data_IF_076776405004
#
_entry.id   IF_076776405004
#
_cell.length_a   1.000
_cell.length_b   1.000
_cell.length_c   1.000
_cell.angle_alpha   90.00
_cell.angle_beta   90.00
_cell.angle_gamma   90.00
#
_symmetry.space_group_name_H-M   'P 1'
#
loop_
_entity.id
_entity.type
_entity.pdbx_description
1 polymer ?
#
# COMPACT_ATOMS: atom_id res chain seq x y z
N UNK A 1 39.85 -16.59 -47.48
CA UNK A 1 41.30 -16.23 -46.83
C UNK A 1 41.11 -14.57 -46.52
N UNK A 2 41.39 -14.43 -44.99
CA UNK A 2 42.44 -13.89 -44.28
C UNK A 2 43.12 -12.67 -45.11
N UNK A 3 43.55 -11.45 -44.32
CA UNK A 3 44.27 -11.30 -43.09
C UNK A 3 43.07 -10.26 -42.31
N UNK A 4 43.08 -10.35 -40.97
CA UNK A 4 42.82 -9.67 -39.61
C UNK A 4 43.84 -8.64 -39.54
N UNK A 5 42.69 -7.73 -38.87
CA UNK A 5 43.92 -6.46 -38.07
C UNK A 5 43.40 -6.29 -36.91
N UNK A 6 44.61 -6.95 -35.63
CA UNK A 6 44.50 -6.85 -34.30
C UNK A 6 45.06 -5.54 -33.99
N UNK A 7 44.90 -4.86 -33.01
CA UNK A 7 45.41 -3.80 -32.13
C UNK A 7 44.82 -3.58 -30.58
N UNK A 8 45.51 -4.08 -29.76
CA UNK A 8 45.30 -4.08 -28.64
C UNK A 8 46.23 -2.97 -27.65
N UNK A 9 46.05 -2.14 -26.76
CA UNK A 9 47.07 -1.27 -25.92
C UNK A 9 45.22 -0.48 -25.26
N UNK A 10 44.90 -0.68 -23.79
CA UNK A 10 45.86 -0.85 -22.69
C UNK A 10 46.04 0.53 -21.81
N UNK A 11 45.28 0.19 -20.43
CA UNK A 11 45.65 1.04 -18.88
C UNK A 11 45.71 2.68 -19.25
N UNK A 12 44.78 3.00 -18.88
CA UNK A 12 44.83 3.65 -17.52
C UNK A 12 43.59 4.03 -16.02
N UNK A 13 44.17 3.99 -15.04
CA UNK A 13 43.25 4.33 -14.36
C UNK A 13 43.65 5.51 -13.44
N UNK A 14 43.14 6.56 -12.66
CA UNK A 14 43.15 7.21 -11.96
C UNK A 14 42.24 7.46 -11.27
N UNK A 15 42.18 7.21 -9.58
CA UNK A 15 41.65 7.92 -8.70
C UNK A 15 42.32 9.31 -8.23
N UNK A 16 41.75 10.22 -7.63
CA UNK A 16 41.64 11.41 -6.76
C UNK A 16 41.33 11.54 -5.75
N UNK A 17 41.38 11.31 -4.16
CA UNK A 17 41.00 11.53 -3.67
C UNK A 17 40.86 13.02 -2.57
N UNK A 18 40.18 13.86 -2.81
CA UNK A 18 40.63 15.43 -1.99
C UNK A 18 39.58 15.42 -0.24
N UNK A 19 39.63 15.76 0.49
CA UNK A 19 39.05 16.24 1.91
C UNK A 19 39.86 17.04 2.76
N UNK A 20 39.33 18.06 2.95
CA UNK A 20 39.75 19.24 4.07
C UNK A 20 38.61 20.18 4.25
N UNK A 21 38.28 21.11 5.24
CA UNK A 21 38.75 21.25 6.30
C UNK A 21 37.81 21.00 7.54
N UNK A 22 37.89 22.04 8.51
CA UNK A 22 37.00 22.39 9.84
C UNK A 22 36.83 23.65 10.11
N UNK A 23 35.44 23.94 10.42
CA UNK A 23 35.07 25.16 11.23
C UNK A 23 33.81 25.70 11.52
N UNK A 24 33.22 25.97 12.74
CA UNK A 24 33.92 25.88 13.43
C UNK A 24 33.66 27.51 14.88
N UNK A 25 32.54 26.92 15.96
CA UNK A 25 32.20 28.00 16.79
C UNK A 25 31.57 29.49 16.22
N UNK A 26 30.75 29.71 17.46
CA UNK A 26 29.74 29.33 18.73
C UNK A 26 29.31 30.55 19.17
N UNK A 27 28.64 30.80 20.75
CA UNK A 27 27.87 31.49 21.52
C UNK A 27 26.33 32.29 21.10
N UNK A 28 25.29 32.25 22.15
CA UNK A 28 24.52 32.47 22.42
C UNK A 28 24.93 33.96 23.12
N UNK A 29 24.08 34.96 23.35
CA UNK A 29 23.08 35.21 24.92
C UNK A 29 22.18 35.68 24.55
N UNK A 30 20.97 35.87 25.97
CA UNK A 30 19.95 36.58 26.41
C UNK A 30 19.60 37.88 26.09
N UNK A 31 18.51 38.34 26.75
CA UNK A 31 17.60 38.09 27.58
C UNK A 31 16.28 39.31 27.51
N UNK A 32 14.90 38.85 28.24
CA UNK A 32 13.80 39.62 29.27
C UNK A 32 13.49 40.92 27.94
N UNK A 33 12.14 41.19 28.41
CA UNK A 33 11.41 40.76 29.60
C UNK A 33 9.56 41.25 29.38
N UNK A 34 9.07 40.82 30.07
CA UNK A 34 8.14 40.81 30.72
C UNK A 34 6.61 42.14 30.18
N UNK A 35 5.42 42.08 29.60
CA UNK A 35 4.13 42.42 30.36
C UNK A 35 2.88 41.93 30.66
N UNK A 36 2.15 41.88 31.28
CA UNK A 36 0.96 41.38 31.60
C UNK A 36 -0.40 41.48 30.62
N UNK A 37 -1.43 40.66 30.55
CA UNK A 37 -2.81 40.42 30.17
C UNK A 37 -4.23 39.61 30.54
N UNK A 38 -4.66 39.85 31.21
CA UNK A 38 -5.92 38.68 31.98
C UNK A 38 -7.27 39.03 31.42
N UNK A 39 -7.52 37.83 31.43
CA UNK A 39 -8.10 36.39 32.23
C UNK A 39 -8.08 35.84 30.85
N UNK A 40 -8.38 34.13 30.85
CA UNK A 40 -9.74 33.33 31.79
C UNK A 40 -9.16 31.79 31.75
N UNK A 41 -10.00 31.04 33.13
CA UNK A 41 -10.18 29.82 32.95
C UNK A 41 -10.43 29.22 31.47
N UNK A 42 -10.04 27.85 31.00
CA UNK A 42 -9.97 26.77 31.84
C UNK A 42 -8.66 25.53 31.63
N UNK A 43 -8.03 25.39 32.77
CA UNK A 43 -7.42 24.25 32.54
C UNK A 43 -7.41 23.22 33.79
N UNK A 44 -7.10 22.02 32.96
CA UNK A 44 -6.73 20.74 33.53
C UNK A 44 -5.39 20.02 33.29
N UNK A 45 -3.84 20.89 33.62
CA UNK A 45 -3.02 20.51 33.76
C UNK A 45 -3.23 19.13 35.24
N UNK A 46 -2.02 18.39 35.40
CA UNK A 46 -0.46 18.27 35.11
C UNK A 46 0.16 17.03 34.80
N UNK A 47 1.10 16.81 33.89
CA UNK A 47 2.35 16.04 34.16
C UNK A 47 2.62 16.70 35.70
N UNK A 48 3.90 15.76 36.34
CA UNK A 48 4.34 15.00 36.15
C UNK A 48 4.90 14.00 37.17
N UNK A 49 4.99 12.56 37.86
CA UNK A 49 5.94 11.43 38.66
C UNK A 49 6.62 11.87 39.19
N UNK A 50 6.48 11.57 40.77
CA UNK A 50 7.55 11.27 41.41
C UNK A 50 6.22 9.73 42.35
N UNK A 51 7.76 9.01 42.81
CA UNK A 51 7.40 8.23 43.21
C UNK A 51 6.59 7.94 45.03
N UNK A 52 5.84 7.36 45.21
CA UNK A 52 5.77 6.32 46.99
C UNK A 52 4.93 5.14 46.66
N UNK A 53 5.11 4.28 46.97
CA UNK A 53 4.77 2.65 47.22
C UNK A 53 3.97 2.95 48.32
N UNK A 54 2.65 2.79 48.24
CA UNK A 54 1.35 2.29 48.94
C UNK A 54 0.74 0.69 48.30
N UNK A 55 0.62 0.00 49.48
CA UNK A 55 -0.04 -0.98 48.91
C UNK A 55 -1.21 -1.06 49.54
N UNK A 56 -2.52 -1.09 48.30
CA UNK A 56 -4.16 -1.37 48.65
C UNK A 56 -4.50 -2.24 47.82
N UNK A 57 -5.64 -3.15 48.55
CA UNK A 57 -5.94 -4.16 47.83
C UNK A 57 -6.95 -4.48 46.65
N UNK A 58 -7.54 -3.75 45.67
CA UNK A 58 -8.37 -4.01 44.76
C UNK A 58 -8.82 -5.66 44.90
N UNK A 59 -10.12 -5.57 44.60
CA UNK A 59 -10.81 -7.02 45.44
C UNK A 59 -11.00 -7.89 43.85
N UNK A 60 -9.88 -8.84 43.94
CA UNK A 60 -10.48 -10.28 43.35
C UNK A 60 -11.94 -10.61 43.27
N UNK A 61 -12.59 -10.65 42.45
CA UNK A 61 -14.48 -11.51 42.44
C UNK A 61 -14.08 -12.63 42.48
N UNK A 62 -14.67 -12.83 43.88
CA UNK A 62 -14.23 -14.27 44.12
C UNK A 62 -15.20 -15.14 43.44
N UNK A 63 -14.28 -16.10 42.88
CA UNK A 63 -14.24 -17.54 41.99
C UNK A 63 -15.90 -18.18 42.50
N UNK A 64 -17.04 -18.54 41.98
CA UNK A 64 -18.18 -19.05 42.37
C UNK A 64 -17.95 -20.62 42.88
N UNK A 65 -16.66 -20.81 42.50
CA UNK A 65 -16.01 -22.55 43.47
C UNK A 65 -15.52 -21.94 45.08
N UNK A 66 -14.68 -21.06 44.85
CA UNK A 66 -14.65 -20.51 46.09
C UNK A 66 -15.62 -20.23 47.10
N UNK A 67 -16.65 -19.52 46.69
CA UNK A 67 -17.77 -19.11 47.21
C UNK A 67 -18.73 -20.82 47.83
N UNK A 68 -19.10 -21.40 46.54
CA UNK A 68 -19.47 -22.56 46.81
C UNK A 68 -18.47 -23.52 48.08
N UNK A 69 -16.94 -23.25 48.57
CA UNK A 69 -16.08 -24.17 49.24
C UNK A 69 -16.60 -23.24 50.55
N UNK A 70 -16.35 -21.93 50.81
CA UNK A 70 -16.88 -21.57 51.95
C UNK A 70 -18.38 -21.58 52.26
N UNK A 71 -18.93 -21.66 51.54
CA UNK A 71 -20.26 -21.90 51.80
C UNK A 71 -20.39 -23.70 52.62
N UNK A 72 -20.05 -24.03 52.01
CA UNK A 72 -19.70 -25.70 52.13
C UNK A 72 -19.32 -25.86 53.79
N UNK A 73 -18.25 -25.04 53.92
CA UNK A 73 -17.12 -25.02 55.26
C UNK A 73 -18.10 -24.21 56.26
N UNK A 74 -19.02 -23.16 56.19
CA UNK A 74 -20.04 -22.53 57.21
C UNK A 74 -20.99 -23.47 56.83
N UNK A 75 -21.88 -24.66 57.11
CA UNK A 75 -22.92 -25.40 56.68
C UNK A 75 -22.34 -26.55 57.16
N UNK A 76 -21.51 -26.59 57.78
CA UNK A 76 -20.86 -28.09 58.60
C UNK A 76 -21.03 -29.53 57.85
N UNK A 77 -20.97 -28.97 56.44
CA UNK A 77 -21.35 -30.04 55.66
C UNK A 77 -19.78 -31.49 55.89
N UNK A 78 -20.32 -32.70 55.79
CA UNK A 78 -18.60 -33.48 56.06
C UNK A 78 -17.89 -33.47 54.83
N UNK A 79 -16.05 -34.11 55.21
CA UNK A 79 -15.38 -34.20 54.30
C UNK A 79 -15.62 -34.71 52.84
N UNK A 80 -16.40 -36.11 53.35
CA UNK A 80 -17.22 -36.80 51.91
C UNK A 80 -18.07 -36.17 50.80
N UNK A 81 -18.49 -35.39 51.50
CA UNK A 81 -19.69 -34.11 50.76
C UNK A 81 -19.48 -33.55 50.21
N UNK A 82 -18.12 -32.25 50.57
CA UNK A 82 -17.13 -31.54 49.92
C UNK A 82 -16.42 -32.61 48.72
N UNK A 83 -16.00 -33.24 48.79
CA UNK A 83 -15.31 -34.41 47.94
C UNK A 83 -16.71 -34.54 46.63
N UNK A 84 -17.92 -34.72 47.17
CA UNK A 84 -18.73 -35.27 46.12
C UNK A 84 -18.85 -34.01 45.42
N UNK A 85 -19.48 -32.87 45.78
CA UNK A 85 -20.04 -31.27 45.19
C UNK A 85 -18.82 -31.31 43.88
N UNK A 86 -17.30 -30.67 44.81
CA UNK A 86 -16.25 -30.38 43.40
C UNK A 86 -15.92 -31.91 42.70
N UNK A 87 -16.60 -32.70 42.43
CA UNK A 87 -16.96 -34.10 41.85
C UNK A 87 -18.05 -33.92 40.93
N UNK A 88 -18.89 -33.27 41.31
CA UNK A 88 -20.30 -33.14 40.45
C UNK A 88 -19.95 -31.94 39.69
N UNK A 89 -19.02 -30.53 40.34
CA UNK A 89 -19.27 -29.44 39.84
C UNK A 89 -18.21 -29.47 38.27
N UNK A 90 -17.23 -30.33 38.75
CA UNK A 90 -15.84 -30.70 37.80
C UNK A 90 -16.33 -31.27 36.83
N UNK A 91 -17.74 -32.75 36.68
CA UNK A 91 -18.77 -32.92 35.90
C UNK A 91 -19.54 -32.19 35.25
N UNK A 92 -20.55 -31.24 36.06
CA UNK A 92 -20.62 -30.08 34.92
C UNK A 92 -20.01 -29.18 34.42
N UNK A 93 -18.96 -28.31 34.72
CA UNK A 93 -17.84 -28.05 34.14
C UNK A 93 -17.80 -28.33 32.87
N UNK A 94 -16.75 -29.66 33.17
CA UNK A 94 -16.64 -30.48 31.41
C UNK A 94 -17.64 -30.47 30.85
N UNK A 95 -19.19 -30.89 31.47
CA UNK A 95 -20.20 -31.35 30.00
C UNK A 95 -20.55 -29.50 29.82
N UNK A 96 -20.28 -28.73 30.43
CA UNK A 96 -20.67 -27.30 29.92
C UNK A 96 -19.41 -26.61 28.73
N UNK A 97 -18.53 -27.30 29.29
CA UNK A 97 -16.96 -26.85 28.22
C UNK A 97 -17.45 -27.71 27.06
N UNK A 98 -17.73 -28.80 26.99
CA UNK A 98 -18.21 -29.62 26.06
C UNK A 98 -19.15 -28.84 25.33
N UNK A 99 -20.27 -28.62 25.95
CA UNK A 99 -21.36 -28.02 24.86
C UNK A 99 -21.22 -26.43 24.60
N UNK A 100 -20.11 -25.51 25.07
CA UNK A 100 -20.23 -24.20 24.74
C UNK A 100 -18.52 -23.82 23.98
N UNK A 101 -17.60 -24.92 23.95
CA UNK A 101 -16.20 -24.70 22.78
C UNK A 101 -17.07 -24.81 21.23
N UNK A 102 -17.59 -23.38 20.71
CA UNK A 102 -18.04 -23.63 19.46
C UNK A 102 -17.62 -22.17 19.59
N UNK A 103 -16.33 -21.46 19.16
CA UNK A 103 -16.54 -20.41 18.94
C UNK A 103 -16.67 -18.98 18.05
N UNK A 104 -16.53 -18.03 18.43
CA UNK A 104 -17.95 -17.31 17.49
C UNK A 104 -17.10 -17.02 16.37
N UNK A 105 -15.76 -17.01 16.24
CA UNK A 105 -15.23 -17.02 14.36
C UNK A 105 -15.59 -18.33 13.83
N UNK A 106 -16.14 -19.44 15.02
CA UNK A 106 -16.49 -20.43 13.53
C UNK A 106 -18.07 -20.40 13.24
N UNK A 107 -18.77 -19.64 13.93
CA UNK A 107 -20.09 -19.04 13.97
C UNK A 107 -20.22 -18.13 12.86
N UNK A 108 -19.25 -17.08 12.54
CA UNK A 108 -19.08 -15.85 11.89
C UNK A 108 -18.84 -16.93 10.25
N UNK A 109 -18.04 -18.28 10.30
CA UNK A 109 -17.84 -18.61 8.88
C UNK A 109 -18.86 -19.44 8.42
N UNK A 110 -19.16 -19.99 9.43
CA UNK A 110 -21.07 -20.84 9.27
C UNK A 110 -21.92 -19.62 8.39
N UNK A 111 -22.30 -18.36 8.54
CA UNK A 111 -23.08 -17.83 8.28
C UNK A 111 -22.84 -16.83 7.55
N UNK A 112 -21.30 -16.57 7.27
CA UNK A 112 -20.64 -16.66 5.69
C UNK A 112 -21.12 -17.58 4.62
N UNK A 113 -21.06 -19.11 5.04
CA UNK A 113 -20.94 -19.98 3.95
C UNK A 113 -22.58 -19.81 3.78
N UNK A 114 -23.38 -19.79 4.03
CA UNK A 114 -24.84 -19.47 3.65
C UNK A 114 -24.97 -17.70 2.68
N UNK A 115 -23.86 -17.07 2.54
CA UNK A 115 -24.04 -15.93 1.17
C UNK A 115 -22.54 -16.41 0.31
N UNK A 116 -21.60 -17.20 0.66
CA UNK A 116 -20.47 -16.86 -0.26
C UNK A 116 -20.51 -18.39 -0.68
N UNK A 117 -20.61 -19.07 -1.63
CA UNK A 117 -20.61 -20.36 -2.23
C UNK A 117 -18.78 -20.48 -2.68
N UNK A 118 -18.31 -19.89 -2.77
CA UNK A 118 -16.11 -20.21 -2.57
C UNK A 118 -16.36 -20.30 -1.60
N UNK A 119 -16.40 -20.09 -0.20
CA UNK A 119 -16.30 -20.18 1.23
C UNK A 119 -17.12 -21.33 1.36
N UNK A 120 -18.42 -21.83 1.06
CA UNK A 120 -19.40 -22.95 1.15
C UNK A 120 -18.30 -23.90 0.54
N UNK A 121 -17.77 -23.93 -0.69
CA UNK A 121 -16.94 -24.78 -1.28
C UNK A 121 -15.44 -25.14 -0.80
N UNK A 122 -15.16 -23.92 0.09
CA UNK A 122 -13.96 -24.59 1.14
C UNK A 122 -13.82 -25.29 1.90
N UNK A 123 -14.75 -25.17 2.70
CA UNK A 123 -15.63 -25.73 4.36
C UNK A 123 -16.31 -27.21 4.09
N UNK A 124 -17.30 -26.84 3.16
CA UNK A 124 -17.76 -28.17 2.47
C UNK A 124 -18.36 -29.08 4.02
N UNK A 125 -18.06 -30.54 3.85
CA UNK A 125 -18.59 -31.33 5.08
C UNK A 125 -18.08 -31.02 7.02
N UNK A 126 -17.26 -29.86 6.72
CA UNK A 126 -16.51 -29.70 7.63
C UNK A 126 -17.44 -28.70 8.69
N UNK A 127 -18.47 -27.98 8.09
CA UNK A 127 -19.41 -27.00 8.66
C UNK A 127 -19.74 -27.83 10.07
N UNK A 128 -19.98 -27.28 11.44
CA UNK A 128 -20.15 -27.68 12.41
C UNK A 128 -19.37 -28.37 13.34
N UNK A 129 -17.75 -28.68 12.82
CA UNK A 129 -16.53 -28.71 13.68
C UNK A 129 -15.35 -27.74 13.41
N UNK A 130 -14.86 -26.74 15.02
CA UNK A 130 -14.09 -25.60 14.29
C UNK A 130 -12.60 -26.17 13.98
N UNK A 131 -12.25 -27.31 14.52
CA UNK A 131 -10.59 -28.05 14.43
C UNK A 131 -10.75 -28.53 13.15
N UNK A 132 -11.90 -28.66 12.39
CA UNK A 132 -11.82 -29.23 10.90
C UNK A 132 -11.68 -28.16 10.25
N UNK A 133 -12.77 -27.19 10.56
CA UNK A 133 -13.12 -25.60 9.48
C UNK A 133 -11.49 -25.15 9.57
N UNK A 134 -11.05 -24.96 10.61
CA UNK A 134 -9.83 -24.10 10.68
C UNK A 134 -8.92 -24.95 9.75
N UNK A 135 -8.61 -26.46 9.66
CA UNK A 135 -7.32 -27.04 9.08
C UNK A 135 -8.25 -26.87 7.62
N UNK A 136 -9.15 -26.84 7.08
CA UNK A 136 -9.41 -27.16 5.78
C UNK A 136 -9.33 -25.90 5.15
N UNK A 137 -9.64 -24.38 6.01
CA UNK A 137 -8.89 -22.99 5.64
C UNK A 137 -7.30 -22.68 5.60
N UNK A 138 -6.53 -22.95 6.80
CA UNK A 138 -5.20 -23.05 6.46
C UNK A 138 -4.67 -24.29 5.65
N UNK A 139 -4.82 -25.25 4.73
CA UNK A 139 -4.50 -25.98 3.93
C UNK A 139 -5.16 -25.19 2.71
N UNK A 140 -6.20 -24.36 2.76
CA UNK A 140 -6.75 -23.84 1.11
C UNK A 140 -5.80 -22.68 1.45
N UNK A 141 -5.47 -22.03 2.48
CA UNK A 141 -4.29 -20.83 2.44
C UNK A 141 -3.28 -21.07 2.13
N UNK A 142 -2.27 -22.50 2.46
CA UNK A 142 -1.38 -22.79 2.03
C UNK A 142 -1.19 -23.41 0.62
N UNK A 143 -2.10 -23.83 -0.05
CA UNK A 143 -2.32 -24.34 -1.18
C UNK A 143 -3.04 -23.06 -2.25
N UNK A 144 -4.10 -22.45 -2.11
CA UNK A 144 -4.34 -21.13 -2.98
C UNK A 144 -3.53 -19.95 -2.58
N UNK A 145 -2.99 -19.75 -1.55
CA UNK A 145 -2.11 -18.96 -1.34
C UNK A 145 -0.83 -18.56 -2.53
N UNK A 146 -0.42 -19.68 -3.09
CA UNK A 146 0.59 -19.70 -4.45
C UNK A 146 -0.15 -19.27 -5.87
N UNK A 147 -1.75 -19.59 -5.78
CA UNK A 147 -2.57 -19.48 -6.89
C UNK A 147 -3.38 -18.64 -7.16
N UNK A 148 -3.32 -17.56 -6.21
CA UNK A 148 -4.01 -16.56 -6.69
C UNK A 148 -3.20 -14.77 -7.08
N UNK A 149 -1.91 -15.70 -8.12
CA UNK A 149 -2.05 -14.94 -9.44
C UNK A 149 -3.20 -15.01 -10.23
N UNK A 150 -3.34 -14.18 -10.89
CA UNK A 150 -4.58 -13.43 -12.11
C UNK A 150 -3.49 -14.32 -13.17
N UNK A 151 -4.47 -14.53 -14.24
CA UNK A 151 -4.14 -14.78 -15.65
C UNK A 151 -3.67 -13.81 -15.63
N UNK A 152 -2.42 -13.72 -16.10
CA UNK A 152 -1.10 -12.61 -16.51
C UNK A 152 -1.69 -12.62 -17.84
N UNK A 153 -2.19 -11.63 -18.48
CA UNK A 153 -2.05 -11.46 -20.22
C UNK A 153 -1.47 -10.09 -21.05
N UNK A 154 -0.62 -9.74 -20.01
CA UNK A 154 0.51 -8.83 -20.43
C UNK A 154 1.61 -9.68 -21.10
N UNK A 155 2.69 -8.68 -21.33
CA UNK A 155 4.39 -9.12 -22.40
C UNK A 155 4.59 -9.71 -20.78
N UNK A 156 5.56 -10.67 -20.81
CA UNK A 156 6.99 -11.01 -19.95
C UNK A 156 8.22 -10.31 -20.01
N UNK A 157 8.02 -9.33 -21.67
CA UNK A 157 9.28 -8.81 -22.13
C UNK A 157 8.89 -7.58 -21.88
N UNK A 158 9.51 -6.77 -21.03
CA UNK A 158 9.72 -5.37 -20.63
C UNK A 158 10.04 -4.63 -21.67
N UNK A 159 9.15 -3.61 -22.01
CA UNK A 159 8.82 -2.54 -22.94
C UNK A 159 9.96 -1.66 -23.35
N UNK A 160 10.23 -1.59 -24.57
CA UNK A 160 11.31 -0.24 -24.64
C UNK A 160 10.61 1.01 -24.62
N UNK A 161 11.81 2.28 -23.65
CA UNK A 161 11.70 3.17 -23.41
C UNK A 161 12.07 4.09 -24.35
N UNK A 162 11.95 5.48 -24.97
CA UNK A 162 12.25 6.43 -25.75
C UNK A 162 11.96 7.98 -25.78
N UNK A 163 12.97 8.71 -25.72
CA UNK A 163 12.34 9.98 -25.67
C UNK A 163 13.34 10.45 -27.06
N UNK A 164 12.12 11.56 -27.70
CA UNK A 164 12.68 12.15 -29.31
C UNK A 164 11.86 13.53 -29.05
N UNK A 165 13.00 14.50 -29.18
CA UNK A 165 12.76 16.06 -28.72
C UNK A 165 11.30 16.12 -28.09
N UNK A 166 11.58 15.42 -26.83
CA UNK A 166 10.50 15.87 -25.93
C UNK A 166 10.36 16.99 -24.81
N UNK A 167 9.77 17.51 -24.93
CA UNK A 167 9.05 19.20 -24.21
C UNK A 167 8.15 18.50 -23.10
N UNK A 168 8.55 18.75 -21.60
CA UNK A 168 7.36 18.70 -20.86
C UNK A 168 6.19 19.46 -20.92
N UNK A 169 6.74 20.80 -21.51
CA UNK A 169 5.34 21.80 -21.86
C UNK A 169 4.69 21.44 -23.22
N UNK A 170 5.03 20.25 -24.04
CA UNK A 170 4.38 20.50 -25.35
C UNK A 170 4.44 18.75 -25.48
N UNK A 171 3.99 17.92 -25.56
CA UNK A 171 4.22 16.44 -26.23
C UNK A 171 3.35 15.71 -25.88
N UNK A 172 3.65 15.22 -27.42
CA UNK A 172 3.06 13.14 -27.30
C UNK A 172 3.49 12.35 -26.41
N UNK A 173 2.51 11.89 -25.28
CA UNK A 173 3.18 10.66 -25.13
C UNK A 173 2.78 9.39 -26.09
N UNK A 174 3.27 8.48 -26.74
CA UNK A 174 2.59 7.37 -27.44
C UNK A 174 3.30 6.06 -27.00
N UNK A 175 2.09 4.93 -27.07
CA UNK A 175 2.48 3.64 -26.64
C UNK A 175 1.56 2.68 -27.80
N UNK A 176 3.11 2.09 -28.16
CA UNK A 176 2.95 0.64 -28.69
C UNK A 176 2.75 -0.52 -28.25
N UNK A 177 1.32 -1.23 -28.66
CA UNK A 177 1.24 -2.60 -28.25
C UNK A 177 0.76 -3.58 -28.71
N UNK A 178 1.06 -4.73 -28.45
CA UNK A 178 1.27 -5.88 -28.80
C UNK A 178 0.22 -6.15 -30.05
N UNK A 179 -1.24 -5.80 -30.03
CA UNK A 179 -1.93 -5.58 -30.90
C UNK A 179 -2.97 -4.80 -30.83
N UNK A 180 -3.98 -4.61 -31.44
CA UNK A 180 -5.15 -4.00 -31.25
C UNK A 180 -5.77 -4.03 -30.13
N UNK A 181 -6.01 -2.60 -29.10
CA UNK A 181 -6.45 -2.59 -27.66
C UNK A 181 -8.47 -3.62 -28.05
N UNK A 182 -8.81 -3.87 -26.86
CA UNK A 182 -10.33 -4.13 -26.46
C UNK A 182 -10.71 -2.98 -26.05
N UNK A 183 -11.97 -2.78 -26.02
CA UNK A 183 -12.54 -1.92 -25.32
C UNK A 183 -11.59 -1.71 -23.85
N UNK A 184 -12.39 -2.72 -23.15
CA UNK A 184 -11.53 -3.12 -22.16
C UNK A 184 -10.09 -2.42 -21.93
N UNK A 185 -8.93 -2.63 -22.57
CA UNK A 185 -7.39 -2.48 -22.34
C UNK A 185 -7.88 -0.55 -22.86
N UNK A 186 -9.25 -0.25 -23.62
CA UNK A 186 -8.91 1.52 -23.72
C UNK A 186 -9.70 2.24 -22.50
N UNK A 187 -10.48 1.09 -21.90
CA UNK A 187 -10.63 1.62 -20.41
C UNK A 187 -10.00 1.67 -19.52
N UNK A 188 -8.87 0.44 -19.39
CA UNK A 188 -7.85 0.36 -18.27
C UNK A 188 -6.76 1.35 -18.46
N UNK A 189 -6.06 1.38 -19.88
CA UNK A 189 -5.15 2.38 -19.86
C UNK A 189 -5.74 3.69 -19.71
N UNK A 190 -6.52 4.34 -20.19
CA UNK A 190 -7.57 5.57 -19.93
C UNK A 190 -7.51 5.74 -18.32
N UNK A 191 -8.30 4.41 -17.66
CA UNK A 191 -8.16 4.51 -16.64
C UNK A 191 -7.06 5.25 -15.89
N UNK A 192 -6.03 4.31 -16.03
CA UNK A 192 -4.42 4.76 -15.27
C UNK A 192 -4.16 6.16 -15.73
N UNK A 193 -4.08 6.52 -16.81
CA UNK A 193 -3.51 7.92 -17.40
C UNK A 193 -4.39 9.17 -16.51
N UNK A 194 -5.72 8.85 -17.12
CA UNK A 194 -6.74 9.77 -15.93
C UNK A 194 -6.42 9.62 -14.24
N UNK A 195 -5.96 8.97 -13.65
CA UNK A 195 -5.69 8.53 -12.55
C UNK A 195 -4.12 9.12 -12.39
N UNK A 196 -3.51 9.10 -13.04
CA UNK A 196 -1.95 9.87 -13.24
C UNK A 196 -2.18 11.31 -13.18
N UNK A 197 -3.19 11.71 -14.37
CA UNK A 197 -3.54 13.52 -14.39
C UNK A 197 -3.86 13.55 -13.63
N UNK A 198 -5.13 13.20 -12.50
CA UNK A 198 -5.46 13.49 -11.86
C UNK A 198 -4.78 13.89 -10.35
N UNK A 199 -3.64 12.81 -10.28
CA UNK A 199 -2.71 13.05 -9.21
C UNK A 199 -1.90 14.24 -9.62
N UNK A 200 -1.18 14.01 -10.73
CA UNK A 200 -0.45 15.36 -11.39
C UNK A 200 -0.76 16.81 -11.45
N UNK A 201 -2.82 16.64 -11.06
CA UNK A 201 -3.41 18.02 -11.35
C UNK A 201 -3.38 18.56 -9.92
N UNK A 202 -2.97 17.41 -8.66
CA UNK A 202 -3.37 17.49 -7.35
C UNK A 202 -1.86 17.96 -7.27
N UNK A 203 -0.64 17.90 -7.43
CA UNK A 203 0.75 17.85 -7.54
C UNK A 203 1.17 17.06 -6.26
N UNK A 204 0.95 15.53 -6.48
CA UNK A 204 1.60 14.27 -6.09
C UNK A 204 2.54 14.07 -6.38
N UNK A 205 3.10 14.25 -7.67
CA UNK A 205 4.84 14.05 -7.75
C UNK A 205 5.83 15.32 -7.75
N UNK A 206 5.08 16.53 -6.48
CA UNK A 206 6.64 17.07 -6.31
C UNK A 206 7.78 16.70 -5.56
N UNK A 207 8.63 16.33 -6.23
CA UNK A 207 10.14 15.85 -5.61
C UNK A 207 10.76 16.68 -4.59
N UNK A 208 10.37 17.69 -4.60
CA UNK A 208 10.73 19.08 -3.06
C UNK A 208 9.88 19.19 -2.21
N UNK A 209 9.04 17.86 -2.03
CA UNK A 209 8.13 17.56 -0.72
C UNK A 209 8.09 16.19 -0.22
N UNK A 210 9.22 15.20 -1.16
CA UNK A 210 9.13 14.00 -0.43
C UNK A 210 10.04 14.06 1.00
N UNK A 211 9.02 14.51 1.90
CA UNK A 211 9.76 14.46 3.39
C UNK A 211 9.91 13.28 3.81
N UNK A 212 9.49 11.96 3.42
CA UNK A 212 9.63 10.79 4.23
C UNK A 212 11.15 9.94 3.56
N UNK A 213 10.99 10.39 1.96
CA UNK A 213 11.87 9.30 1.38
C UNK A 213 13.77 9.24 2.13
N UNK A 214 14.00 9.81 2.51
CA UNK A 214 15.08 10.32 3.11
C UNK A 214 15.31 10.61 4.97
N UNK A 215 14.27 10.10 5.25
CA UNK A 215 13.91 10.02 7.09
C UNK A 215 14.32 8.30 7.40
N UNK A 216 14.98 8.31 8.29
CA UNK A 216 15.63 7.38 9.11
C UNK A 216 14.12 6.69 9.65
N UNK A 217 14.06 5.35 9.19
CA UNK A 217 12.75 4.73 10.27
C UNK A 217 12.90 4.29 11.45
N UNK A 218 13.68 5.02 11.79
CA UNK A 218 14.24 4.74 13.31
C UNK A 218 13.47 5.15 14.63
N UNK A 219 12.34 6.10 13.97
CA UNK A 219 11.26 6.84 15.23
C UNK A 219 10.20 7.12 13.68
N UNK A 220 9.02 7.24 14.90
CA UNK A 220 7.82 7.35 14.04
C UNK A 220 8.05 8.53 12.94
N UNK A 221 8.12 8.77 11.73
CA UNK A 221 7.57 9.31 10.63
C UNK A 221 6.88 10.79 10.87
N UNK A 222 7.60 12.07 11.46
CA UNK A 222 6.37 12.97 11.19
C UNK A 222 6.45 13.63 9.89
N UNK A 223 5.10 14.28 9.68
CA UNK A 223 5.42 14.97 7.87
C UNK A 223 4.79 16.18 8.84
N UNK A 224 5.38 17.48 8.09
CA UNK A 224 6.07 18.82 7.96
C UNK A 224 5.12 19.84 7.16
N UNK A 225 3.72 20.67 7.71
CA UNK A 225 2.94 21.24 7.43
C UNK A 225 3.52 22.74 6.86
N UNK A 226 4.19 23.33 7.56
CA UNK A 226 5.01 24.22 7.49
C UNK A 226 6.19 24.25 6.19
N UNK A 227 6.59 23.17 6.34
CA UNK A 227 7.73 22.68 5.38
C UNK A 227 6.98 22.87 3.54
N UNK A 228 5.84 21.99 4.00
CA UNK A 228 5.14 21.20 2.50
C UNK A 228 4.82 22.93 1.92
N UNK A 229 4.15 23.99 3.13
CA UNK A 229 4.02 25.50 2.22
C UNK A 229 4.88 26.17 1.52
N UNK A 230 5.94 26.23 2.05
CA UNK A 230 7.15 26.87 2.08
C UNK A 230 8.09 25.99 0.18
N UNK A 231 7.40 24.77 -0.01
CA UNK A 231 7.99 24.22 -1.14
C UNK A 231 6.99 24.89 -2.42
N UNK A 232 7.25 25.11 -3.53
CA UNK A 232 6.82 25.24 -4.62
C UNK A 232 5.88 24.31 -5.02
N UNK A 233 4.59 24.75 -6.04
CA UNK A 233 3.76 23.84 -6.31
C UNK A 233 4.08 23.52 -7.46
N UNK A 234 4.17 22.05 -7.21
CA UNK A 234 4.56 21.38 -8.65
C UNK A 234 3.58 20.47 -9.51
N UNK A 235 2.48 20.91 -10.61
CA UNK A 235 1.88 20.50 -10.44
C UNK A 235 1.37 20.51 -12.38
N UNK A 236 0.61 19.20 -12.86
CA UNK A 236 0.40 19.45 -14.62
C UNK A 236 -0.57 20.79 -14.39
N UNK A 237 -0.63 21.14 -16.20
CA UNK A 237 -1.85 21.91 -16.54
C UNK A 237 -2.61 21.08 -17.08
N UNK A 238 -2.65 20.83 -18.18
CA UNK A 238 -3.38 20.14 -18.95
C UNK A 238 -3.20 18.43 -19.84
N UNK A 239 -4.12 17.80 -20.32
CA UNK A 239 -3.55 16.77 -21.39
C UNK A 239 -5.30 15.90 -22.18
N UNK A 240 -4.89 15.73 -23.40
CA UNK A 240 -5.91 15.53 -24.37
C UNK A 240 -6.86 14.31 -23.71
N UNK A 241 -7.68 13.61 -24.34
CA UNK A 241 -8.06 12.63 -24.45
C UNK A 241 -7.26 11.64 -25.46
N UNK A 242 -6.76 10.04 -25.06
CA UNK A 242 -6.56 9.13 -25.33
C UNK A 242 -6.87 8.91 -26.56
N UNK A 243 -6.73 9.22 -27.42
CA UNK A 243 -6.42 8.85 -28.98
C UNK A 243 -5.83 7.32 -29.25
N UNK A 244 -6.57 6.19 -30.14
CA UNK A 244 -5.81 5.25 -30.96
C UNK A 244 -6.53 5.01 -31.97
N UNK A 245 -5.39 4.34 -32.94
CA UNK A 245 -5.10 4.09 -34.05
C UNK A 245 -4.46 2.97 -33.98
N UNK A 246 -5.29 1.32 -34.62
CA UNK A 246 -4.59 0.09 -34.71
C UNK A 246 -3.80 -0.40 -33.22
N UNK A 247 -2.40 -0.42 -33.27
CA UNK A 247 -1.80 -0.69 -32.17
C UNK A 247 -0.89 0.47 -31.32
N UNK A 248 -1.26 1.78 -31.98
CA UNK A 248 -0.81 2.92 -31.08
C UNK A 248 -2.00 3.58 -30.34
N UNK A 249 -1.64 3.94 -29.43
CA UNK A 249 -2.03 5.04 -28.54
C UNK A 249 -1.30 6.07 -28.54
N UNK A 250 -2.22 7.55 -27.95
CA UNK A 250 -1.19 8.95 -28.55
C UNK A 250 -2.31 9.34 -27.29
N UNK A 251 -1.53 10.42 -26.33
CA UNK A 251 -2.08 11.54 -25.51
C UNK A 251 -1.16 12.64 -25.52
N UNK A 252 -1.42 14.38 -25.50
CA UNK A 252 -0.95 15.20 -25.60
C UNK A 252 -0.98 15.50 -24.10
N UNK A 253 0.28 16.26 -23.29
CA UNK A 253 0.46 16.72 -22.26
C UNK A 253 0.87 18.17 -21.92
N UNK A 254 1.08 18.88 -20.80
CA UNK A 254 1.37 20.16 -20.39
C UNK A 254 1.65 19.50 -18.74
N UNK A 255 2.65 18.86 -18.42
CA UNK A 255 3.00 18.55 -17.14
C UNK A 255 3.17 20.06 -16.14
N UNK A 256 3.08 21.48 -16.51
CA UNK A 256 3.24 22.18 -16.22
C UNK A 256 4.78 22.70 -15.46
N UNK A 257 4.35 22.81 -13.94
CA UNK A 257 5.97 22.91 -12.97
C UNK A 257 6.04 21.29 -12.37
N UNK A 258 4.91 19.97 -12.81
CA UNK A 258 5.92 18.84 -12.40
C UNK A 258 7.05 18.49 -13.20
N UNK A 259 7.93 18.16 -11.68
CA UNK A 259 9.12 17.51 -11.46
C UNK A 259 9.01 15.81 -12.36
N UNK A 260 9.77 15.44 -13.01
CA UNK A 260 10.04 14.08 -14.15
C UNK A 260 9.93 12.90 -13.23
N UNK A 261 9.66 12.94 -11.81
CA UNK A 261 9.40 12.15 -10.55
C UNK A 261 7.58 11.45 -11.63
N UNK A 262 6.99 11.94 -12.22
CA UNK A 262 5.57 11.99 -12.70
C UNK A 262 5.76 10.46 -13.81
N UNK A 263 6.80 10.61 -14.66
CA UNK A 263 7.32 10.14 -15.72
C UNK A 263 8.23 8.56 -15.26
N UNK A 264 8.65 8.69 -13.93
CA UNK A 264 8.88 7.88 -13.18
C UNK A 264 7.91 6.91 -13.04
N UNK A 265 7.27 7.59 -12.15
CA UNK A 265 5.93 7.09 -11.53
C UNK A 265 4.93 6.67 -12.86
N UNK A 266 4.45 6.88 -13.68
CA UNK A 266 3.98 6.22 -14.93
C UNK A 266 4.60 5.18 -15.51
N UNK A 267 5.79 5.44 -15.16
CA UNK A 267 6.86 4.02 -16.13
C UNK A 267 6.68 2.68 -15.37
N UNK A 268 7.11 3.11 -14.06
CA UNK A 268 6.72 1.65 -12.92
C UNK A 268 5.13 1.43 -13.31
N UNK A 269 4.30 2.56 -12.84
CA UNK A 269 2.97 1.73 -13.24
C UNK A 269 2.66 1.09 -14.58
N UNK A 270 2.87 1.38 -15.77
CA UNK A 270 3.13 0.87 -17.27
C UNK A 270 3.78 -0.87 -17.22
N UNK A 271 4.97 -0.33 -16.55
CA UNK A 271 5.80 -1.73 -16.42
C UNK A 271 4.76 -2.75 -15.43
N UNK A 272 3.64 -2.77 -14.53
CA UNK A 272 3.22 -3.92 -13.74
C UNK A 272 2.05 -3.78 -15.12
N UNK A 273 1.12 -2.74 -15.70
CA UNK A 273 0.21 -3.21 -16.38
C UNK A 273 0.52 -4.01 -17.36
N UNK A 274 1.67 -3.63 -17.93
CA UNK A 274 2.19 -4.47 -19.25
C UNK A 274 2.42 -5.92 -19.01
N UNK A 275 3.36 -6.57 -17.53
CA UNK A 275 3.22 -7.66 -17.11
C UNK A 275 1.99 -8.26 -16.82
N UNK A 276 0.85 -7.87 -16.34
CA UNK A 276 -0.51 -8.75 -16.15
C UNK A 276 -1.44 -8.93 -16.48
N UNK A 277 -1.63 -7.12 -17.43
CA UNK A 277 -2.75 -7.14 -18.26
C UNK A 277 -3.00 -6.78 -19.63
N UNK A 278 -1.61 -5.98 -20.24
CA UNK A 278 -1.96 -5.73 -21.59
C UNK A 278 -0.38 -5.29 -22.08
N UNK A 279 0.41 -5.83 -22.88
CA UNK A 279 1.23 -6.16 -23.19
C UNK A 279 1.60 -5.02 -24.24
N UNK A 280 2.82 -4.23 -23.96
CA UNK A 280 3.37 -2.94 -24.36
C UNK A 280 4.86 -3.28 -25.16
N UNK A 281 5.06 -3.09 -26.15
CA UNK A 281 6.26 -3.10 -27.10
C UNK A 281 7.12 -2.11 -26.41
N UNK A 282 6.64 -0.96 -26.83
CA UNK A 282 7.44 0.57 -26.44
C UNK A 282 6.83 1.65 -25.80
N UNK A 283 7.21 2.35 -25.36
CA UNK A 283 6.63 4.14 -25.15
C UNK A 283 7.92 5.20 -25.56
N UNK A 284 7.10 6.01 -25.95
CA UNK A 284 8.15 7.06 -26.83
C UNK A 284 7.43 8.51 -26.17
N UNK A 285 8.39 9.34 -25.61
CA UNK A 285 7.72 10.91 -25.16
C UNK A 285 8.60 11.03 -26.57
N UNK A 286 7.65 12.43 -26.43
CA UNK A 286 7.60 13.09 -27.67
C UNK A 286 8.01 12.60 -28.96
N UNK A 287 8.06 13.40 -30.16
CA UNK A 287 7.96 13.02 -31.63
C UNK A 287 6.44 13.48 -31.82
N UNK A 288 6.60 14.17 -33.39
CA UNK A 288 5.54 14.51 -34.00
C UNK A 288 4.78 13.46 -34.77
N UNK A 289 5.47 12.64 -35.42
CA UNK A 289 4.74 11.10 -36.05
C UNK A 289 5.73 9.93 -36.02
N UNK A 290 5.12 9.21 -35.31
CA UNK A 290 5.37 7.73 -34.62
C UNK A 290 4.99 6.47 -35.61
N UNK A 291 5.27 5.50 -35.91
CA UNK A 291 4.78 4.65 -36.61
C UNK A 291 4.19 5.12 -37.97
N UNK A 292 2.91 4.52 -37.72
CA UNK A 292 2.28 4.62 -39.37
C UNK A 292 0.83 5.19 -38.99
N UNK A 293 1.10 6.50 -38.10
CA UNK A 293 -0.38 7.38 -37.20
C UNK A 293 -0.31 8.29 -38.42
N UNK A 294 -1.72 8.53 -38.68
CA UNK A 294 -1.94 9.64 -39.79
C UNK A 294 -3.17 10.35 -39.00
N UNK A 295 -2.75 11.39 -39.05
CA UNK A 295 -3.43 12.92 -38.73
C UNK A 295 -4.97 13.12 -38.90
N UNK A 296 -5.54 12.83 -38.19
CA UNK A 296 -7.50 13.29 -38.69
C UNK A 296 -7.79 12.01 -38.96
N UNK A 297 -7.56 10.98 -39.16
CA UNK A 297 -8.03 9.46 -39.23
C UNK A 297 -8.75 9.27 -37.81
N UNK A 298 -10.04 9.59 -37.99
CA UNK A 298 -10.98 9.44 -36.30
C UNK A 298 -12.33 9.11 -36.44
N UNK A 299 -12.28 7.77 -37.58
CA UNK A 299 -13.65 7.69 -38.39
C UNK A 299 -13.42 5.71 -37.37
N UNK A 300 -14.11 5.64 -36.01
CA UNK A 300 -14.16 4.32 -35.80
C UNK A 300 -14.70 3.27 -36.33
N UNK A 301 -14.88 3.17 -37.58
CA UNK A 301 -15.11 1.85 -38.91
C UNK A 301 -13.27 1.93 -39.43
N UNK A 302 -12.39 2.75 -39.04
CA UNK A 302 -10.90 2.48 -39.35
C UNK A 302 -10.23 2.31 -38.11
N UNK A 303 -10.81 1.30 -36.66
CA UNK A 303 -10.33 0.64 -36.12
C UNK A 303 -9.92 2.11 -34.88
N UNK A 304 -10.42 3.38 -35.33
CA UNK A 304 -9.78 4.41 -34.28
C UNK A 304 -11.16 4.11 -33.01
N UNK A 305 -10.40 4.39 -31.70
CA UNK A 305 -11.05 4.54 -30.38
C UNK A 305 -10.57 5.84 -29.97
N UNK A 306 -11.13 6.13 -28.95
CA UNK A 306 -10.67 7.17 -27.76
C UNK A 306 -11.16 7.24 -26.22
N UNK A 307 -10.51 7.32 -25.53
CA UNK A 307 -10.79 7.45 -23.84
C UNK A 307 -10.77 9.08 -23.56
N UNK A 308 -12.11 9.31 -22.91
CA UNK A 308 -12.10 10.53 -22.63
C UNK A 308 -11.38 11.07 -20.93
N UNK A 309 -11.26 11.98 -20.57
CA UNK A 309 -10.08 12.23 -19.55
C UNK A 309 -11.05 13.45 -18.54
#
# INVERSE_FOLDING_TARGET
MLTQAQSTIASSLHLSSLSFIHGGSSLCPLSLSFRHGRNTTTSCAASRRAEKKQEEKGEEGEGLVEILTRVAEKSGMSARERRLLKVREAKRQREYERTHNYPQWAKILEDGCKEDEELRAILGDSIGNPELMRKRMEERIRKKGRDFRKKETGSVLAFKVSFRDFNPLDSHIWIELYGEPSDRDVDLLGSVIQSWYVMGRLGAFNSSNLQLINKAMSHNPLYDSEMASKVMPSSFHDISDIEFQDSWARFWVDLGTADFLALDVLLNCLTVLSSDYLGIKQVVFGGRRIGDWEEGMTNPQFGYKNFKI
#
